data_IF_174644383257
#
_entry.id   IF_174644383257
#
_cell.length_a   1.000
_cell.length_b   1.000
_cell.length_c   1.000
_cell.angle_alpha   90.00
_cell.angle_beta   90.00
_cell.angle_gamma   90.00
#
_symmetry.space_group_name_H-M   'P 1'
#
loop_
_entity.id
_entity.type
_entity.pdbx_description
1 polymer ?
#
# COMPACT_ATOMS: atom_id res chain seq x y z
N UNK A 1 -43.32 -9.24 11.66
CA UNK A 1 -43.65 -10.20 10.33
C UNK A 1 -42.74 -10.18 9.72
N UNK A 2 -41.71 -11.21 8.92
CA UNK A 2 -41.27 -11.54 8.10
C UNK A 2 -40.95 -13.11 8.70
N UNK A 3 -41.48 -14.33 8.01
CA UNK A 3 -41.48 -15.50 8.60
C UNK A 3 -40.13 -16.21 8.17
N UNK A 4 -39.22 -16.70 9.46
CA UNK A 4 -38.49 -17.89 9.26
C UNK A 4 -39.22 -18.78 8.69
N UNK A 5 -38.42 -19.20 7.55
CA UNK A 5 -39.35 -20.52 7.11
C UNK A 5 -38.39 -21.45 7.35
N UNK A 6 -38.93 -22.34 8.59
CA UNK A 6 -39.00 -23.35 8.93
C UNK A 6 -39.33 -24.30 8.02
N UNK A 7 -38.13 -25.36 7.38
CA UNK A 7 -38.63 -25.96 6.55
C UNK A 7 -38.22 -27.39 7.49
N UNK A 8 -39.54 -27.94 7.75
CA UNK A 8 -39.35 -29.10 8.88
C UNK A 8 -39.39 -30.34 7.89
N UNK A 9 -38.37 -31.09 8.22
CA UNK A 9 -38.29 -32.42 7.42
C UNK A 9 -37.29 -33.24 9.03
N UNK A 10 -37.95 -34.34 9.72
CA UNK A 10 -37.46 -35.79 9.93
C UNK A 10 -36.94 -35.86 11.33
N UNK A 11 -37.02 -36.65 11.90
CA UNK A 11 -36.76 -36.08 13.67
C UNK A 11 -35.22 -37.14 14.31
N UNK A 12 -34.49 -37.08 13.52
CA UNK A 12 -32.63 -37.44 13.81
C UNK A 12 -31.93 -36.42 13.01
N UNK A 13 -32.34 -34.91 13.36
CA UNK A 13 -31.75 -34.00 12.84
C UNK A 13 -30.47 -33.72 13.50
N UNK A 14 -29.62 -34.44 12.54
CA UNK A 14 -27.77 -34.08 12.55
C UNK A 14 -27.91 -32.58 12.39
N UNK A 15 -27.79 -31.74 13.31
CA UNK A 15 -27.13 -30.59 13.05
C UNK A 15 -26.03 -30.50 12.33
N UNK A 16 -25.90 -30.87 11.33
CA UNK A 16 -24.83 -30.45 10.15
C UNK A 16 -24.06 -28.97 10.22
N UNK A 17 -23.60 -28.56 10.89
CA UNK A 17 -23.25 -27.03 10.95
C UNK A 17 -22.32 -26.86 9.23
N UNK A 18 -23.50 -26.36 8.88
CA UNK A 18 -23.04 -25.94 7.36
C UNK A 18 -21.20 -25.09 7.71
N UNK A 19 -20.33 -26.04 7.14
CA UNK A 19 -18.97 -25.86 7.68
C UNK A 19 -18.67 -24.03 6.59
N UNK A 20 -18.70 -22.73 7.13
CA UNK A 20 -18.73 -21.58 6.77
C UNK A 20 -17.15 -21.63 6.18
N UNK A 21 -17.37 -21.73 4.87
CA UNK A 21 -15.90 -21.67 4.07
C UNK A 21 -15.38 -20.26 4.44
N UNK A 22 -14.55 -20.16 5.41
CA UNK A 22 -13.82 -18.91 5.70
C UNK A 22 -12.93 -18.59 4.39
N UNK A 23 -13.79 -16.94 3.95
CA UNK A 23 -12.97 -17.01 2.76
C UNK A 23 -12.29 -15.78 2.59
N UNK A 24 -11.41 -16.30 2.10
CA UNK A 24 -9.70 -15.52 1.88
C UNK A 24 -9.69 -14.30 0.83
N UNK A 25 -9.27 -13.22 1.31
CA UNK A 25 -9.51 -12.15 0.08
C UNK A 25 -8.40 -12.35 -0.65
N UNK A 26 -7.27 -12.73 -0.14
CA UNK A 26 -5.94 -12.30 -0.26
C UNK A 26 -5.05 -13.84 -0.28
N UNK A 27 -4.61 -14.44 -1.11
CA UNK A 27 -3.48 -15.70 -0.95
C UNK A 27 -2.29 -15.32 -0.30
N UNK A 28 -1.57 -14.09 -0.36
CA UNK A 28 -0.92 -13.50 0.58
C UNK A 28 -1.13 -12.76 1.89
N UNK A 29 -2.07 -13.29 2.28
CA UNK A 29 -2.93 -11.95 3.71
C UNK A 29 -2.47 -10.56 3.73
N UNK A 30 -2.19 -9.96 2.28
CA UNK A 30 -1.59 -8.69 2.37
C UNK A 30 -0.13 -8.00 3.00
N UNK A 31 0.60 -9.87 2.77
CA UNK A 31 2.35 -9.99 3.65
C UNK A 31 3.31 -10.21 2.06
N UNK A 32 4.10 -9.93 2.30
CA UNK A 32 5.31 -10.62 1.53
C UNK A 32 6.12 -11.36 2.33
N UNK A 33 6.00 -12.17 3.61
CA UNK A 33 6.07 -13.06 4.00
C UNK A 33 6.19 -14.29 3.82
N UNK A 34 7.13 -15.16 3.49
CA UNK A 34 7.32 -16.32 3.03
C UNK A 34 8.38 -17.55 3.48
N UNK A 35 8.22 -18.69 4.67
CA UNK A 35 9.26 -19.51 5.00
C UNK A 35 9.98 -19.03 6.21
N UNK A 36 9.73 -18.52 7.07
CA UNK A 36 9.52 -17.00 8.11
C UNK A 36 9.00 -17.28 9.37
N UNK A 37 8.75 -17.20 10.54
CA UNK A 37 8.24 -16.88 11.69
C UNK A 37 7.81 -15.37 12.13
N UNK A 38 9.01 -14.73 12.24
CA UNK A 38 9.48 -13.41 12.67
C UNK A 38 9.11 -12.63 11.77
N UNK A 39 9.65 -11.12 11.54
CA UNK A 39 9.94 -10.01 10.80
C UNK A 39 9.91 -8.57 11.55
N UNK A 40 11.43 -8.27 11.49
CA UNK A 40 10.89 -6.52 12.26
C UNK A 40 10.14 -5.79 11.88
N UNK A 41 9.78 -4.92 12.95
CA UNK A 41 8.95 -3.83 12.68
C UNK A 41 9.07 -2.94 12.95
N UNK A 42 8.64 -1.79 11.86
CA UNK A 42 8.97 -0.43 11.80
C UNK A 42 7.83 0.75 11.97
N UNK A 43 8.65 1.69 11.83
CA UNK A 43 7.53 3.15 11.87
C UNK A 43 7.18 3.21 10.90
N UNK A 44 5.47 3.81 11.06
CA UNK A 44 5.00 4.78 9.95
C UNK A 44 5.62 6.46 10.40
N UNK A 45 5.66 6.42 8.76
CA UNK A 45 6.11 8.12 8.59
C UNK A 45 5.30 8.86 9.01
N UNK A 46 3.46 8.45 8.92
CA UNK A 46 2.75 9.75 9.28
C UNK A 46 2.21 9.67 10.22
N UNK A 47 1.72 8.62 10.89
CA UNK A 47 1.09 8.08 12.36
C UNK A 47 1.81 7.30 13.80
N UNK A 48 3.32 7.43 13.15
CA UNK A 48 4.30 6.69 14.01
C UNK A 48 3.81 5.12 14.56
N UNK A 49 3.01 4.46 14.18
CA UNK A 49 2.09 2.96 14.34
C UNK A 49 3.49 2.20 13.77
N UNK A 50 3.03 1.12 14.95
CA UNK A 50 4.55 -0.52 14.40
C UNK A 50 3.49 -0.76 13.36
N UNK A 51 4.54 -1.61 12.17
CA UNK A 51 4.10 -2.21 11.28
C UNK A 51 4.89 -3.17 11.20
N UNK A 52 4.45 -4.19 10.84
CA UNK A 52 5.27 -5.24 9.98
C UNK A 52 6.26 -4.71 9.13
N UNK A 53 7.11 -4.87 8.85
CA UNK A 53 8.34 -4.54 7.35
C UNK A 53 7.98 -5.26 5.89
N UNK A 54 7.47 -6.45 6.60
CA UNK A 54 6.41 -7.40 4.91
C UNK A 54 4.96 -6.73 4.86
N UNK A 55 4.25 -5.78 5.78
CA UNK A 55 3.04 -5.53 5.27
C UNK A 55 3.55 -3.74 5.08
N UNK A 56 4.33 -3.07 5.97
CA UNK A 56 4.62 -1.74 5.24
C UNK A 56 4.44 -1.43 3.57
N UNK A 57 3.82 -0.31 3.51
CA UNK A 57 4.01 0.37 2.11
C UNK A 57 5.15 1.01 1.80
N UNK A 58 6.28 0.58 0.92
CA UNK A 58 7.29 1.21 1.04
C UNK A 58 7.38 1.96 -0.48
N UNK A 59 7.97 3.02 -0.15
CA UNK A 59 8.32 4.20 -1.03
C UNK A 59 9.27 4.54 -1.19
N UNK A 60 9.86 5.11 -2.44
CA UNK A 60 11.34 5.95 -2.62
C UNK A 60 11.12 6.78 -3.14
N UNK A 61 11.62 7.97 -2.66
CA UNK A 61 11.51 9.50 -2.57
C UNK A 61 12.49 9.71 -3.08
N UNK A 62 12.85 10.29 -4.06
CA UNK A 62 14.01 11.23 -4.59
C UNK A 62 13.66 12.14 -4.96
N UNK A 63 13.74 13.72 -3.94
CA UNK A 63 13.40 14.55 -4.70
C UNK A 63 14.08 15.66 -4.71
N UNK A 64 14.95 16.75 -4.66
CA UNK A 64 15.79 17.92 -5.45
C UNK A 64 15.90 18.50 -3.69
N UNK A 65 16.98 18.96 -2.93
CA UNK A 65 16.45 19.80 -2.01
C UNK A 65 15.79 20.83 -2.07
N UNK A 66 15.58 21.52 -3.27
CA UNK A 66 15.29 22.76 -3.76
C UNK A 66 14.27 22.72 -4.69
N UNK A 67 12.88 23.32 -4.49
CA UNK A 67 11.97 23.43 -4.85
C UNK A 67 12.08 23.69 -6.60
N UNK A 68 11.48 23.40 -7.72
CA UNK A 68 11.80 23.68 -8.53
C UNK A 68 11.45 25.31 -9.58
N UNK A 69 10.97 26.23 -8.65
CA UNK A 69 10.84 27.63 -8.82
C UNK A 69 11.89 28.49 -7.95
N UNK A 70 12.52 27.47 -7.12
CA UNK A 70 14.20 28.36 -6.29
C UNK A 70 15.28 28.17 -6.88
N UNK A 71 14.71 27.21 -7.91
CA UNK A 71 15.73 26.82 -8.96
C UNK A 71 16.70 27.53 -9.42
N UNK A 72 15.96 28.63 -9.97
CA UNK A 72 16.14 29.67 -11.34
C UNK A 72 17.26 31.06 -10.00
N UNK A 73 16.83 31.10 -8.72
CA UNK A 73 17.17 32.40 -7.65
C UNK A 73 18.33 31.48 -7.61
N UNK A 74 18.68 30.55 -6.66
CA UNK A 74 19.88 29.75 -6.45
C UNK A 74 21.22 29.77 -7.07
N UNK A 75 20.60 29.69 -8.73
CA UNK A 75 21.48 29.42 -9.68
C UNK A 75 22.23 31.19 -10.51
N UNK A 76 21.32 31.74 -10.08
CA UNK A 76 21.80 33.10 -10.31
C UNK A 76 22.54 33.81 -8.74
N UNK A 77 22.75 33.07 -8.12
CA UNK A 77 22.96 33.57 -6.97
C UNK A 77 24.27 32.54 -6.87
N UNK A 78 24.48 31.87 -7.15
CA UNK A 78 25.65 30.94 -7.04
C UNK A 78 26.93 31.50 -7.90
N UNK A 79 27.90 31.06 -6.90
CA UNK A 79 29.04 31.77 -7.62
C UNK A 79 29.65 30.93 -8.83
N UNK A 80 29.23 29.59 -8.70
CA UNK A 80 29.66 28.76 -9.85
C UNK A 80 28.82 28.22 -10.98
N UNK A 81 28.79 28.58 -11.93
CA UNK A 81 28.40 28.75 -13.40
C UNK A 81 27.62 27.46 -13.38
N UNK A 82 27.99 26.33 -13.13
CA UNK A 82 27.23 25.06 -13.31
C UNK A 82 27.06 24.38 -12.15
N UNK A 83 26.15 24.71 -10.81
CA UNK A 83 25.90 24.03 -9.84
C UNK A 83 24.84 23.19 -9.84
N UNK A 84 25.64 21.54 -9.58
CA UNK A 84 24.54 20.38 -8.97
C UNK A 84 23.80 20.35 -8.41
N UNK A 85 22.56 20.85 -7.92
CA UNK A 85 21.61 20.58 -6.84
C UNK A 85 21.70 19.09 -6.51
N UNK A 86 22.19 18.86 -4.77
CA UNK A 86 22.21 17.59 -4.43
C UNK A 86 20.66 17.12 -4.34
N UNK A 87 20.52 15.85 -4.19
CA UNK A 87 19.11 15.03 -3.87
C UNK A 87 18.96 14.46 -2.62
N UNK A 88 17.60 14.66 -2.25
CA UNK A 88 17.27 13.89 -0.65
C UNK A 88 16.59 12.59 -0.99
N UNK A 89 17.01 11.50 -0.65
CA UNK A 89 16.68 10.24 -0.74
C UNK A 89 16.24 9.57 0.18
N UNK A 90 14.61 9.57 0.39
CA UNK A 90 13.81 8.91 1.70
C UNK A 90 13.01 7.74 1.13
N UNK A 91 13.75 6.70 2.06
CA UNK A 91 12.79 5.45 1.61
C UNK A 91 11.63 5.64 3.00
N UNK A 92 10.13 6.18 2.60
CA UNK A 92 8.81 6.37 3.38
C UNK A 92 8.37 4.71 3.49
N UNK A 93 8.20 4.29 4.82
CA UNK A 93 6.65 3.46 5.41
C UNK A 93 6.02 3.54 5.59
N UNK A 94 4.86 3.18 5.13
CA UNK A 94 3.30 3.61 5.58
C UNK A 94 2.44 2.44 5.83
N UNK A 95 2.04 3.01 7.18
CA UNK A 95 0.69 2.00 7.05
C UNK A 95 -1.13 1.52 6.03
N UNK A 96 -1.84 0.64 6.48
CA UNK A 96 -2.67 0.54 5.29
C UNK A 96 -3.49 1.82 5.66
N UNK A 97 -3.64 2.16 6.42
CA UNK A 97 -5.02 3.21 6.69
C UNK A 97 -3.84 4.26 6.26
N UNK A 98 -3.07 5.22 6.43
CA UNK A 98 -2.42 5.97 5.83
C UNK A 98 -1.82 6.15 4.51
N UNK A 99 -1.76 4.98 3.95
CA UNK A 99 -1.43 5.32 2.36
C UNK A 99 -2.49 4.96 1.55
N UNK A 100 -4.06 4.51 2.04
CA UNK A 100 -5.24 4.74 1.64
C UNK A 100 -5.81 6.46 1.79
N UNK A 101 -5.26 6.82 3.16
CA UNK A 101 -5.91 8.33 3.29
C UNK A 101 -5.26 9.56 2.12
N UNK A 102 -3.55 9.15 2.05
CA UNK A 102 -2.83 10.08 1.41
C UNK A 102 -3.11 9.39 -0.25
N UNK A 103 -3.82 8.18 -0.44
CA UNK A 103 -4.20 8.11 -1.91
C UNK A 103 -2.85 7.01 -2.48
N UNK A 104 -2.03 7.07 -1.98
CA UNK A 104 -0.67 6.27 -2.40
C UNK A 104 -1.05 5.00 -3.02
N UNK A 105 -2.04 4.19 -2.43
CA UNK A 105 -2.64 2.46 -2.56
C UNK A 105 -3.85 3.14 -3.01
N UNK A 106 -4.82 2.53 -3.80
CA UNK A 106 -6.11 2.88 -4.29
C UNK A 106 -6.98 1.03 -3.71
N UNK A 107 -8.02 1.06 -3.97
CA UNK A 107 -8.88 0.05 -3.74
C UNK A 107 -8.69 -0.73 -5.43
N UNK A 108 -8.34 -1.64 -5.80
CA UNK A 108 -9.02 -2.34 -6.87
C UNK A 108 -9.84 -3.81 -7.13
N UNK A 109 -10.34 -3.92 -7.89
CA UNK A 109 -11.71 -4.76 -8.86
C UNK A 109 -10.99 -6.61 -8.26
N UNK A 110 -11.63 -6.91 -7.96
CA UNK A 110 -11.13 -8.60 -7.60
C UNK A 110 -10.00 -9.18 -8.72
N UNK A 111 -10.20 -8.55 -9.97
CA UNK A 111 -9.02 -9.20 -11.15
C UNK A 111 -7.82 -8.38 -11.05
N UNK A 112 -8.05 -7.14 -10.75
CA UNK A 112 -7.18 -5.76 -10.47
C UNK A 112 -5.83 -6.22 -9.32
N UNK A 113 -6.79 -6.95 -8.42
CA UNK A 113 -6.10 -7.21 -7.16
C UNK A 113 -4.78 -8.54 -7.29
N UNK A 114 -5.14 -8.95 -8.42
CA UNK A 114 -3.98 -10.18 -9.00
C UNK A 114 -2.89 -9.28 -9.52
N UNK A 115 -2.68 -8.49 -10.07
CA UNK A 115 -2.09 -7.79 -11.20
C UNK A 115 -1.06 -6.92 -9.72
N UNK A 116 0.37 -7.29 -10.42
CA UNK A 116 1.78 -6.87 -9.51
C UNK A 116 2.84 -5.99 -9.66
N UNK A 117 1.92 -5.69 -11.25
CA UNK A 117 3.04 -4.24 -11.86
C UNK A 117 2.85 -3.53 -11.24
N UNK A 118 3.95 -2.63 -10.85
CA UNK A 118 3.60 -0.96 -10.62
C UNK A 118 2.76 -0.19 -12.22
N UNK A 119 1.93 0.91 -11.37
CA UNK A 119 0.99 1.72 -12.20
C UNK A 119 1.96 2.55 -13.19
N UNK A 120 1.88 2.24 -14.75
CA UNK A 120 2.85 2.30 -15.66
C UNK A 120 2.55 4.27 -15.34
N UNK A 121 4.43 4.77 -15.17
CA UNK A 121 4.56 6.31 -15.25
C UNK A 121 4.23 6.63 -16.90
N UNK A 122 3.14 7.52 -16.70
CA UNK A 122 2.72 8.07 -18.46
C UNK A 122 4.28 9.51 -18.18
N UNK A 123 4.73 9.09 -19.07
CA UNK A 123 6.07 10.03 -19.93
C UNK A 123 4.52 10.85 -20.92
N UNK A 124 4.50 12.25 -21.04
CA UNK A 124 3.87 12.64 -22.13
C UNK A 124 4.81 12.17 -23.18
N UNK A 125 4.06 12.13 -24.58
CA UNK A 125 5.13 12.02 -25.62
C UNK A 125 5.50 13.26 -26.09
N UNK A 126 6.80 13.75 -25.91
CA UNK A 126 7.34 14.64 -26.64
C UNK A 126 6.67 14.56 -28.05
N UNK A 127 5.94 15.52 -28.87
CA UNK A 127 5.51 16.40 -30.49
C UNK A 127 6.51 16.75 -30.72
#
# INVERSE_FOLDING_TARGET
MAGVGLIFNGPHGHFTRKAVKMTVKRRNHGRNKKNRGHVKRVHCVSTAKLIPKDKAIKRFTVRNIVDASAMRDLKEASVYETYALPKIYIKNYYCIEAAIHQRIVRVRSTEGRRNRDPPARIRPKKL
#
